data_IF_039963487689
#
_entry.id   IF_039963487689
#
_cell.length_a   1.000
_cell.length_b   1.000
_cell.length_c   1.000
_cell.angle_alpha   90.00
_cell.angle_beta   90.00
_cell.angle_gamma   90.00
#
_symmetry.space_group_name_H-M   'P 1'
#
loop_
_entity.id
_entity.type
_entity.pdbx_description
1 polymer ?
#
# COMPACT_ATOMS: atom_id res chain seq x y z
N UNK A 1 2.23 21.04 14.07
CA UNK A 1 1.12 20.79 14.80
C UNK A 1 2.23 20.39 16.08
N UNK A 2 1.37 20.34 17.08
CA UNK A 2 1.91 19.52 18.69
C UNK A 2 1.91 18.28 18.67
N UNK A 3 2.96 17.28 19.05
CA UNK A 3 2.63 15.79 19.28
C UNK A 3 2.12 15.61 20.88
N UNK A 4 0.76 15.69 21.14
CA UNK A 4 0.42 15.22 22.63
C UNK A 4 0.96 14.07 23.12
N UNK A 5 1.42 12.43 22.34
CA UNK A 5 1.48 11.20 22.74
C UNK A 5 2.43 10.79 21.81
N UNK A 6 3.54 9.84 22.24
CA UNK A 6 4.24 9.10 21.93
C UNK A 6 3.74 7.22 21.70
N UNK A 7 2.80 7.48 22.20
CA UNK A 7 1.96 6.15 22.81
C UNK A 7 0.72 6.25 21.78
N UNK A 8 0.75 5.37 20.70
CA UNK A 8 0.11 5.13 19.47
C UNK A 8 -0.86 3.40 20.79
N UNK A 9 -2.07 3.75 21.68
CA UNK A 9 -2.19 2.53 22.15
C UNK A 9 -3.29 1.34 21.58
N UNK A 10 -3.36 -0.04 22.09
CA UNK A 10 -3.85 -0.55 21.77
C UNK A 10 -5.77 -0.77 20.53
N UNK A 11 -6.10 0.32 21.60
CA UNK A 11 -7.71 0.73 21.33
C UNK A 11 -7.64 1.36 19.75
N UNK A 12 -6.62 2.12 19.25
CA UNK A 12 -6.73 2.95 18.47
C UNK A 12 -6.05 2.34 17.07
N UNK A 13 -5.16 1.04 17.64
CA UNK A 13 -4.24 0.20 16.79
C UNK A 13 -4.55 -0.80 16.20
N UNK A 14 -5.79 -1.85 17.14
CA UNK A 14 -6.31 -2.72 16.60
C UNK A 14 -6.98 -3.00 15.72
N UNK A 15 -7.97 -1.55 15.47
CA UNK A 15 -8.56 -1.50 14.31
C UNK A 15 -8.38 -0.81 12.59
N UNK A 16 -6.49 -0.42 13.05
CA UNK A 16 -6.05 -0.02 11.64
C UNK A 16 -4.52 0.04 11.31
N UNK A 17 -4.12 -1.38 10.79
CA UNK A 17 -3.18 -1.72 10.29
C UNK A 17 -2.28 -1.09 10.25
N UNK A 18 -2.55 -0.08 9.23
CA UNK A 18 -1.25 1.30 8.92
C UNK A 18 -0.86 1.97 10.09
N UNK A 19 -1.77 2.13 11.53
CA UNK A 19 -1.10 2.70 12.24
C UNK A 19 0.54 2.01 13.03
N UNK A 20 0.97 1.17 12.06
CA UNK A 20 2.44 1.01 12.68
C UNK A 20 3.25 2.02 11.78
N UNK A 21 2.66 2.58 10.76
CA UNK A 21 3.29 3.91 9.53
C UNK A 21 3.55 4.91 10.67
N UNK A 22 2.93 4.97 12.31
CA UNK A 22 3.73 6.35 12.65
C UNK A 22 5.05 6.02 13.60
N UNK A 23 5.37 4.69 13.99
CA UNK A 23 6.61 4.13 14.12
C UNK A 23 7.87 4.63 13.83
N UNK A 24 8.12 4.95 12.64
CA UNK A 24 9.52 5.66 11.52
C UNK A 24 9.40 7.01 12.04
N UNK A 25 8.23 7.64 11.89
CA UNK A 25 8.23 9.24 11.69
C UNK A 25 8.07 9.62 13.30
N UNK A 26 7.37 9.02 14.22
CA UNK A 26 7.67 9.29 15.72
C UNK A 26 8.85 9.04 16.02
N UNK A 27 9.39 8.00 15.86
CA UNK A 27 11.11 7.56 16.01
C UNK A 27 12.14 8.66 16.01
N UNK A 28 12.16 8.89 14.61
CA UNK A 28 13.01 9.83 13.99
C UNK A 28 12.54 11.46 14.16
N UNK A 29 11.30 11.45 14.64
CA UNK A 29 10.76 13.22 14.84
C UNK A 29 11.46 13.22 16.36
N UNK A 30 10.84 12.83 17.29
CA UNK A 30 11.08 12.75 18.80
C UNK A 30 12.26 11.28 19.65
N UNK A 31 12.74 10.82 18.91
CA UNK A 31 13.53 9.86 19.71
C UNK A 31 12.91 8.91 20.31
N UNK A 32 11.88 8.28 20.29
CA UNK A 32 11.56 7.91 20.95
C UNK A 32 9.73 7.27 20.44
N UNK A 33 9.52 6.03 20.18
CA UNK A 33 8.04 5.69 19.74
C UNK A 33 7.65 4.38 20.57
N UNK A 34 6.05 4.26 20.84
CA UNK A 34 5.82 3.42 22.06
C UNK A 34 4.27 2.85 21.19
N UNK A 35 4.35 1.84 20.38
CA UNK A 35 2.60 1.20 19.15
C UNK A 35 2.67 0.39 19.47
N UNK A 36 1.30 0.07 19.79
CA UNK A 36 0.67 -1.09 20.22
C UNK A 36 1.61 -1.99 19.39
N UNK A 37 1.42 -3.45 19.05
CA UNK A 37 1.64 -4.46 18.07
C UNK A 37 -0.16 -4.66 16.90
N UNK A 38 -0.40 -4.32 15.93
CA UNK A 38 -1.25 -4.07 15.55
C UNK A 38 -2.17 -5.17 15.38
N UNK A 39 -3.26 -5.19 15.69
CA UNK A 39 -4.20 -6.68 15.83
C UNK A 39 -4.09 -7.63 14.29
N UNK A 40 -4.28 -9.01 14.51
CA UNK A 40 -4.25 -9.75 13.47
C UNK A 40 -5.21 -9.11 12.31
N UNK A 41 -4.93 -9.54 10.72
CA UNK A 41 -5.61 -8.90 9.97
C UNK A 41 -6.27 -10.80 9.44
N UNK A 42 -7.05 -10.36 9.02
CA UNK A 42 -8.07 -11.67 8.96
C UNK A 42 -7.25 -12.11 7.36
N UNK A 43 -6.90 -11.68 6.71
CA UNK A 43 -6.58 -12.41 5.49
C UNK A 43 -5.28 -12.63 5.12
N UNK A 44 -3.96 -12.70 6.42
CA UNK A 44 -3.17 -13.18 6.80
C UNK A 44 -2.10 -12.67 7.84
N UNK A 45 -0.73 -13.54 8.00
CA UNK A 45 -0.03 -13.43 8.71
C UNK A 45 1.20 -11.72 8.62
N UNK A 46 1.05 -10.60 8.61
CA UNK A 46 1.86 -9.35 8.21
C UNK A 46 2.73 -8.92 9.17
N UNK A 47 4.09 -9.65 9.35
CA UNK A 47 4.87 -9.11 10.32
C UNK A 47 5.18 -8.10 10.13
N UNK A 48 5.71 -7.55 11.38
CA UNK A 48 6.39 -6.20 11.25
C UNK A 48 7.65 -6.31 11.60
N UNK A 49 8.24 -7.29 10.99
CA UNK A 49 9.52 -7.41 11.51
C UNK A 49 10.50 -6.81 10.54
N UNK A 50 10.56 -6.53 9.42
CA UNK A 50 10.85 -5.94 8.45
C UNK A 50 11.12 -4.11 9.10
N UNK A 51 10.16 -4.06 9.00
CA UNK A 51 10.01 -2.53 9.80
C UNK A 51 11.07 -2.42 11.01
N UNK A 52 10.64 -3.41 12.13
CA UNK A 52 11.93 -3.44 13.40
C UNK A 52 13.04 -3.52 12.66
N UNK A 53 13.93 -4.33 11.68
CA UNK A 53 15.00 -4.50 11.10
C UNK A 53 15.67 -3.27 10.30
N UNK A 54 14.75 -3.04 9.90
CA UNK A 54 15.22 -1.74 9.27
C UNK A 54 15.36 -0.66 10.29
N UNK A 55 14.58 -0.21 10.79
CA UNK A 55 14.80 1.01 12.39
C UNK A 55 15.86 0.75 12.97
N UNK A 56 16.73 -1.03 13.59
CA UNK A 56 17.67 -1.25 13.93
C UNK A 56 19.12 -1.15 13.34
N UNK A 57 18.60 -1.24 11.98
CA UNK A 57 19.87 -1.37 10.87
C UNK A 57 20.13 0.15 10.99
N UNK A 58 19.19 1.28 11.57
CA UNK A 58 19.37 2.57 11.44
C UNK A 58 20.01 3.29 12.84
N UNK A 59 20.05 2.16 13.69
CA UNK A 59 20.46 2.32 15.16
C UNK A 59 19.45 2.37 15.74
N UNK A 60 18.31 2.22 15.90
CA UNK A 60 17.43 1.70 16.76
C UNK A 60 17.79 1.11 18.13
N UNK A 61 17.30 1.15 19.08
CA UNK A 61 17.17 -0.02 19.69
C UNK A 61 15.40 -0.26 20.35
N UNK A 62 15.11 -1.21 19.83
CA UNK A 62 14.13 -1.97 19.77
C UNK A 62 13.55 -3.41 20.67
N UNK A 63 12.78 -2.75 21.37
CA UNK A 63 12.05 -3.86 22.55
C UNK A 63 10.50 -4.11 22.26
N UNK A 64 10.52 -5.51 22.22
CA UNK A 64 9.00 -5.73 22.49
C UNK A 64 8.48 -5.97 23.83
N UNK A 65 7.03 -5.61 24.28
CA UNK A 65 7.03 -5.54 25.68
C UNK A 65 5.97 -5.70 26.09
N UNK A 66 4.29 -6.30 26.50
CA UNK A 66 3.24 -6.38 26.84
C UNK A 66 2.20 -5.99 25.71
N UNK A 67 2.81 -6.53 24.37
CA UNK A 67 2.27 -6.24 22.97
C UNK A 67 2.14 -4.65 22.92
N UNK A 68 3.49 -4.07 22.58
CA UNK A 68 3.61 -3.17 22.17
C UNK A 68 5.28 -2.75 22.09
N UNK A 69 5.71 -2.63 20.80
CA UNK A 69 6.77 -1.81 20.45
C UNK A 69 7.54 -0.73 20.83
N UNK A 70 7.97 -0.72 21.94
CA UNK A 70 9.07 0.27 22.20
C UNK A 70 10.04 0.41 21.32
N UNK A 71 10.80 1.44 20.72
CA UNK A 71 11.95 1.97 19.97
C UNK A 71 12.25 3.54 20.51
N UNK A 72 13.60 3.34 20.92
CA UNK A 72 14.01 4.36 21.06
C UNK A 72 15.58 4.61 20.49
N UNK A 73 15.62 5.71 20.11
CA UNK A 73 17.13 6.23 19.24
C UNK A 73 17.32 7.78 19.59
N UNK A 74 19.05 7.82 20.03
CA UNK A 74 19.15 9.31 20.12
C UNK A 74 19.23 9.82 18.62
N UNK A 75 19.69 9.69 17.47
CA UNK A 75 19.89 10.06 16.74
C UNK A 75 19.76 8.71 15.37
N UNK A 76 19.05 8.54 14.47
CA UNK A 76 18.94 7.60 13.48
C UNK A 76 19.83 8.12 12.42
N UNK A 77 20.57 6.72 11.96
CA UNK A 77 21.37 6.75 10.66
C UNK A 77 21.13 6.42 9.47
N UNK A 78 21.91 7.14 8.14
CA UNK A 78 21.70 5.84 7.32
C UNK A 78 22.21 4.80 6.95
N UNK A 79 21.44 4.00 6.70
CA UNK A 79 21.71 2.49 6.17
C UNK A 79 21.55 1.70 5.04
N UNK A 80 22.29 0.74 4.42
CA UNK A 80 21.51 -0.07 3.58
C UNK A 80 20.59 -0.90 4.02
N UNK A 81 19.50 -0.86 3.49
CA UNK A 81 18.36 -2.16 4.10
C UNK A 81 17.83 -2.63 3.08
N UNK A 82 17.61 -4.18 2.75
CA UNK A 82 17.39 -4.81 1.97
C UNK A 82 16.16 -5.87 2.66
N UNK A 83 14.80 -5.42 2.20
CA UNK A 83 14.09 -6.43 2.34
C UNK A 83 13.71 -7.37 2.09
N UNK A 84 13.96 -8.41 2.63
CA UNK A 84 13.59 -10.06 3.08
C UNK A 84 12.21 -10.15 1.55
N UNK A 85 11.38 -9.52 1.82
CA UNK A 85 10.42 -9.88 0.47
C UNK A 85 9.79 -8.43 0.84
N UNK A 86 9.48 -8.14 -0.82
CA UNK A 86 8.53 -6.41 -0.80
C UNK A 86 7.55 -5.85 0.29
N UNK A 87 7.73 -5.01 0.84
CA UNK A 87 6.72 -4.79 1.59
C UNK A 87 6.24 -3.17 1.67
N UNK A 88 5.07 -2.93 1.26
CA UNK A 88 4.80 -1.37 1.45
C UNK A 88 4.80 -0.71 2.62
N UNK A 89 4.10 -1.01 3.51
CA UNK A 89 4.16 -0.18 4.39
C UNK A 89 5.36 -0.32 5.41
N UNK A 90 6.55 -1.20 5.13
CA UNK A 90 7.83 -1.39 5.60
C UNK A 90 8.53 -0.29 4.76
N UNK A 91 8.42 -0.01 3.25
CA UNK A 91 8.83 0.48 2.79
C UNK A 91 8.32 2.26 2.88
N UNK A 92 7.29 2.77 3.05
CA UNK A 92 6.66 3.93 3.56
C UNK A 92 7.62 4.55 4.61
N UNK A 93 7.45 3.59 5.70
CA UNK A 93 7.75 3.81 7.28
C UNK A 93 8.98 3.85 7.36
N UNK A 94 9.84 2.91 6.55
CA UNK A 94 11.39 3.35 6.55
C UNK A 94 12.09 4.88 5.68
N UNK A 95 11.14 5.07 4.80
CA UNK A 95 11.23 6.10 4.01
C UNK A 95 10.91 7.53 4.72
N UNK A 96 9.97 7.42 5.21
CA UNK A 96 9.99 8.90 6.49
C UNK A 96 10.71 8.56 7.62
N UNK A 97 11.16 7.80 8.14
CA UNK A 97 12.07 7.59 9.09
C UNK A 97 13.73 7.98 8.60
N UNK A 98 14.26 7.77 7.72
CA UNK A 98 14.89 7.95 6.63
C UNK A 98 14.96 9.16 6.41
N UNK A 99 14.03 10.50 6.26
CA UNK A 99 14.18 11.57 5.96
C UNK A 99 15.06 12.42 6.87
N UNK A 100 14.89 11.74 8.40
CA UNK A 100 15.54 12.67 9.39
C UNK A 100 16.78 11.98 9.84
N UNK A 101 16.85 11.12 9.05
CA UNK A 101 18.10 10.34 9.85
C UNK A 101 19.46 11.42 8.92
N UNK A 102 20.80 10.88 10.03
CA UNK A 102 22.11 11.25 9.77
C UNK A 102 22.68 10.31 8.31
N UNK A 103 23.18 11.43 7.80
CA UNK A 103 23.63 10.74 6.31
C UNK A 103 22.71 10.01 5.42
N UNK A 104 23.03 8.98 4.21
CA UNK A 104 22.30 8.26 3.51
C UNK A 104 21.65 7.29 3.50
N UNK A 105 20.83 6.82 3.44
CA UNK A 105 19.64 5.37 3.35
C UNK A 105 19.63 5.18 2.30
N UNK A 106 19.50 3.61 1.61
CA UNK A 106 19.70 3.34 0.60
C UNK A 106 18.45 1.73 0.97
N UNK A 107 17.00 1.96 0.23
CA UNK A 107 16.25 0.71 0.42
C UNK A 107 15.83 -0.04 -0.94
N UNK A 108 16.88 -1.56 -0.27
CA UNK A 108 16.33 -1.95 -1.77
C UNK A 108 15.73 -3.36 -1.40
N UNK A 109 15.27 -3.93 -2.97
CA UNK A 109 14.32 -4.62 -2.75
C UNK A 109 12.74 -3.83 -1.94
N UNK A 110 12.26 -2.70 -2.28
CA UNK A 110 11.50 -1.63 -1.61
C UNK A 110 9.98 -2.47 -2.81
N UNK A 111 8.79 -1.47 -2.18
CA UNK A 111 7.69 -1.69 -2.69
C UNK A 111 7.73 -0.33 -4.06
N UNK A 112 7.25 -0.68 -4.91
CA UNK A 112 6.91 0.38 -6.29
C UNK A 112 5.17 0.87 -6.35
N UNK A 113 4.79 0.60 -5.19
CA UNK A 113 3.42 1.06 -5.62
C UNK A 113 3.08 2.60 -5.92
N UNK A 114 2.45 2.86 -6.62
CA UNK A 114 1.97 4.59 -6.48
C UNK A 114 2.12 5.09 -5.40
N UNK A 115 1.20 5.03 -4.22
CA UNK A 115 1.23 5.05 -2.79
C UNK A 115 2.48 5.23 -2.52
N UNK A 116 3.82 4.63 -2.82
CA UNK A 116 5.20 4.84 -2.33
C UNK A 116 5.34 6.41 -3.17
N UNK A 117 5.22 6.55 -4.37
CA UNK A 117 5.37 7.39 -5.55
C UNK A 117 4.70 8.79 -4.65
N UNK A 118 3.58 8.18 -4.51
CA UNK A 118 2.97 9.19 -3.77
C UNK A 118 3.74 9.99 -2.34
N UNK A 119 3.41 9.68 -1.81
CA UNK A 119 4.31 9.68 -0.11
C UNK A 119 5.60 9.96 -0.40
N UNK A 120 6.62 9.94 -1.62
CA UNK A 120 8.09 10.58 -1.81
C UNK A 120 7.73 11.79 -1.94
N UNK A 121 6.82 12.16 -2.95
CA UNK A 121 6.42 13.49 -3.61
C UNK A 121 6.12 14.35 -2.76
N UNK A 122 5.50 13.73 -1.40
CA UNK A 122 4.87 14.50 -0.07
C UNK A 122 6.01 15.07 0.67
N UNK A 123 6.60 14.23 0.53
CA UNK A 123 7.72 14.64 1.51
C UNK A 123 9.13 15.14 0.91
N UNK A 124 9.22 14.93 -0.83
CA UNK A 124 10.13 16.45 -1.14
C UNK A 124 9.36 17.52 -1.34
N UNK A 125 8.10 17.77 -0.96
CA UNK A 125 7.64 18.47 -1.13
C UNK A 125 7.93 19.40 0.18
N UNK A 126 7.74 18.78 1.03
CA UNK A 126 8.15 18.71 2.51
C UNK A 126 9.73 19.85 2.97
N UNK A 127 10.45 19.13 1.59
CA UNK A 127 12.17 19.60 1.94
C UNK A 127 12.59 18.20 2.47
N UNK A 128 12.47 17.21 1.88
CA UNK A 128 13.06 15.69 1.63
C UNK A 128 13.88 15.46 0.75
N UNK A 129 14.76 15.17 0.58
CA UNK A 129 15.91 14.74 -0.28
C UNK A 129 15.65 12.97 -0.50
N UNK A 130 15.12 12.44 -1.77
CA UNK A 130 14.04 11.47 -2.54
C UNK A 130 14.77 11.18 -3.59
N UNK A 131 15.48 9.90 -3.93
CA UNK A 131 15.70 9.35 -5.36
C UNK A 131 15.17 8.07 -5.54
N UNK A 132 14.95 7.45 -6.67
CA UNK A 132 14.46 6.16 -7.27
C UNK A 132 12.99 5.94 -6.65
N UNK A 133 12.24 6.32 -6.13
CA UNK A 133 10.33 6.22 -6.00
C UNK A 133 9.95 5.76 -6.91
N UNK A 134 9.31 4.50 -6.51
CA UNK A 134 8.45 3.43 -8.14
C UNK A 134 9.64 2.73 -8.58
N UNK A 135 10.92 2.15 -8.28
CA UNK A 135 11.67 1.72 -8.60
C UNK A 135 12.04 0.64 -7.29
N UNK A 136 12.56 -0.65 -7.54
CA UNK A 136 12.77 -1.11 -6.39
C UNK A 136 13.97 -0.80 -5.81
N UNK A 137 14.85 0.24 -6.02
CA UNK A 137 15.67 0.61 -5.35
C UNK A 137 15.52 2.43 -4.57
N UNK A 138 15.84 2.78 -3.48
CA UNK A 138 15.45 4.28 -3.12
C UNK A 138 16.49 4.57 -2.18
N UNK A 139 16.90 5.88 -2.49
CA UNK A 139 17.85 6.41 -1.84
C UNK A 139 17.24 8.01 -1.04
N UNK A 140 17.55 7.91 0.57
CA UNK A 140 17.09 8.66 1.00
C UNK A 140 18.33 9.50 1.45
N UNK A 141 18.64 11.02 1.16
CA UNK A 141 19.42 12.20 2.31
C UNK A 141 18.85 12.46 3.22
N UNK A 142 18.87 11.94 4.13
CA UNK A 142 18.38 12.55 5.85
C UNK A 142 18.99 14.06 5.51
N UNK A 143 17.88 15.25 6.30
CA UNK A 143 17.65 16.14 6.52
C UNK A 143 17.22 16.67 7.59
N UNK A 144 18.09 17.83 8.57
CA UNK A 144 17.95 18.62 9.63
C UNK A 144 16.49 18.77 10.13
N UNK A 145 15.67 19.16 9.42
CA UNK A 145 13.75 19.56 9.21
C UNK A 145 13.14 19.31 8.12
N UNK A 146 12.21 18.81 8.15
CA UNK A 146 10.92 19.03 6.91
C UNK A 146 10.29 20.04 7.68
N UNK A 147 9.44 20.92 6.54
CA UNK A 147 8.58 21.96 6.81
C UNK A 147 6.90 21.47 6.01
N UNK A 148 5.83 22.55 6.23
CA UNK A 148 5.12 22.14 6.02
C UNK A 148 4.62 22.32 4.28
N UNK A 149 3.69 21.40 3.12
CA UNK A 149 3.63 21.77 2.53
C UNK A 149 2.25 21.94 2.30
N UNK A 150 1.34 22.09 0.89
CA UNK A 150 0.14 21.86 0.39
C UNK A 150 0.41 20.45 -0.71
N UNK A 151 -0.25 19.78 -0.28
CA UNK A 151 -0.02 18.45 -0.87
C UNK A 151 -1.58 17.63 -1.75
N UNK A 152 -1.09 17.50 -2.75
CA UNK A 152 -2.77 16.75 -3.48
C UNK A 152 -2.76 15.19 -3.41
N UNK A 153 -2.95 14.60 -2.25
CA UNK A 153 -3.15 12.75 -2.26
C UNK A 153 -3.58 12.21 -3.83
N UNK A 154 -2.66 11.36 -4.25
CA UNK A 154 -3.45 11.14 -5.56
C UNK A 154 -4.57 10.35 -5.68
N UNK A 155 -5.72 9.72 -6.31
CA UNK A 155 -6.95 9.37 -6.19
C UNK A 155 -6.63 7.83 -6.16
N UNK A 156 -7.56 7.24 -4.98
CA UNK A 156 -7.23 5.94 -4.66
C UNK A 156 -7.41 4.86 -5.94
N UNK A 157 -6.67 4.48 -6.75
CA UNK A 157 -7.19 3.09 -7.85
C UNK A 157 -7.82 2.20 -7.76
N UNK A 158 -7.77 1.81 -6.12
CA UNK A 158 -8.52 0.41 -5.97
C UNK A 158 -10.18 1.06 -5.68
N UNK A 159 -10.52 2.13 -5.12
CA UNK A 159 -11.61 2.43 -5.16
C UNK A 159 -12.39 2.47 -6.91
N UNK A 160 -11.34 3.14 -7.47
CA UNK A 160 -11.87 3.25 -9.17
C UNK A 160 -11.24 2.16 -9.68
N UNK A 161 -10.90 1.19 -9.31
CA UNK A 161 -10.97 -0.05 -10.02
C UNK A 161 -12.25 -1.21 -9.61
N UNK A 162 -12.40 -0.62 -7.92
CA UNK A 162 -13.65 -1.35 -7.68
C UNK A 162 -15.36 -0.82 -8.76
N UNK A 163 -15.32 0.52 -8.59
CA UNK A 163 -16.57 0.87 -9.61
C UNK A 163 -16.90 0.41 -11.00
N UNK A 164 -15.21 0.52 -11.31
CA UNK A 164 -15.02 -0.23 -13.19
C UNK A 164 -15.12 -1.70 -12.97
N UNK A 165 -15.58 -2.47 -11.96
CA UNK A 165 -15.73 -3.95 -11.40
C UNK A 165 -16.82 -3.76 -11.63
N UNK A 166 -17.61 -3.06 -10.58
CA UNK A 166 -19.32 -3.32 -10.27
C UNK A 166 -19.73 -2.57 -11.95
N UNK A 167 -19.29 -1.69 -12.50
CA UNK A 167 -20.13 -1.27 -13.57
C UNK A 167 -19.78 -2.51 -15.04
N UNK A 168 -18.96 -3.09 -15.07
CA UNK A 168 -18.49 -4.25 -15.80
C UNK A 168 -19.36 -5.70 -15.42
N UNK A 169 -20.09 -5.46 -13.83
CA UNK A 169 -20.47 -6.78 -13.54
C UNK A 169 -21.98 -6.58 -13.46
N UNK A 170 -22.66 -5.54 -13.46
CA UNK A 170 -23.96 -4.92 -13.60
C UNK A 170 -24.71 -4.68 -15.40
N UNK A 171 -23.27 -4.68 -15.65
CA UNK A 171 -23.70 -3.91 -17.57
C UNK A 171 -23.93 -2.62 -17.11
N UNK A 172 -23.73 -1.52 -18.39
CA UNK A 172 -24.21 -0.09 -17.98
C UNK A 172 -22.82 0.48 -18.83
N UNK A 173 -22.83 2.04 -18.07
CA UNK A 173 -21.71 2.75 -18.68
C UNK A 173 -21.63 4.01 -17.03
N UNK A 174 -20.24 3.80 -17.22
CA UNK A 174 -19.47 4.68 -16.07
C UNK A 174 -18.28 5.32 -16.38
N UNK A 175 -18.81 6.69 -15.98
CA UNK A 175 -17.33 8.07 -16.15
C UNK A 175 -17.09 8.13 -15.32
N UNK A 176 -15.85 7.73 -14.77
CA UNK A 176 -14.95 8.24 -13.43
C UNK A 176 -13.90 8.97 -13.80
N UNK A 177 -14.30 10.20 -13.16
CA UNK A 177 -13.42 11.67 -13.19
C UNK A 177 -12.12 11.17 -11.77
N UNK A 178 -11.16 12.58 -12.22
CA UNK A 178 -10.12 12.71 -11.06
C UNK A 178 -9.52 11.54 -10.76
N UNK A 179 -9.23 10.41 -11.69
CA UNK A 179 -8.45 9.33 -11.49
C UNK A 179 -7.66 9.27 -12.90
N UNK A 180 -6.87 8.52 -12.71
CA UNK A 180 -5.67 8.38 -13.60
C UNK A 180 -5.87 6.53 -13.72
N UNK A 181 -5.87 6.39 -15.04
CA UNK A 181 -5.49 4.85 -15.70
C UNK A 181 -3.92 4.33 -15.54
N UNK A 182 -2.73 5.02 -15.70
CA UNK A 182 -1.92 4.44 -15.64
C UNK A 182 -1.29 3.86 -14.48
N UNK A 183 -2.46 4.11 -13.34
CA UNK A 183 -2.03 3.68 -12.24
C UNK A 183 -2.89 1.74 -11.90
N UNK A 184 -3.59 1.77 -12.91
CA UNK A 184 -4.85 0.46 -12.86
C UNK A 184 -4.37 -0.17 -14.15
N UNK A 185 -3.14 -0.26 -14.93
CA UNK A 185 -3.21 -0.77 -16.06
C UNK A 185 -3.46 -2.37 -15.96
N UNK A 186 -3.12 -2.92 -15.09
CA UNK A 186 -3.37 -4.75 -14.73
C UNK A 186 -4.95 -4.69 -14.98
N UNK A 187 -5.78 -4.23 -14.01
CA UNK A 187 -6.84 -3.91 -13.67
C UNK A 187 -7.64 -3.41 -15.14
N UNK A 188 -7.42 -2.73 -15.71
CA UNK A 188 -7.58 -2.10 -16.74
C UNK A 188 -7.93 -3.48 -18.08
N UNK A 189 -6.81 -3.75 -18.40
CA UNK A 189 -6.67 -4.93 -19.36
C UNK A 189 -7.22 -6.32 -18.81
N UNK A 190 -7.53 -6.66 -17.79
CA UNK A 190 -8.65 -7.50 -17.28
C UNK A 190 -9.94 -7.30 -17.54
N UNK A 191 -10.64 -5.93 -16.92
CA UNK A 191 -11.48 -5.47 -17.55
C UNK A 191 -11.87 -5.59 -19.22
N UNK A 192 -10.91 -5.41 -19.93
CA UNK A 192 -10.99 -5.78 -21.25
C UNK A 192 -10.85 -6.86 -21.94
N UNK A 193 -10.14 -7.90 -20.88
CA UNK A 193 -10.32 -9.32 -20.94
C UNK A 193 -11.99 -9.29 -21.11
N UNK A 194 -12.25 -9.58 -20.05
CA UNK A 194 -13.44 -9.82 -19.28
C UNK A 194 -14.67 -9.32 -20.37
N UNK A 195 -14.62 -8.21 -21.29
CA UNK A 195 -15.55 -7.65 -22.53
C UNK A 195 -15.72 -6.23 -22.90
N UNK A 196 -14.85 -5.73 -21.18
CA UNK A 196 -15.77 -4.10 -21.16
C UNK A 196 -14.68 -3.24 -22.29
N UNK A 197 -15.40 -2.35 -22.83
CA UNK A 197 -15.01 -1.22 -23.98
C UNK A 197 -14.51 -0.07 -22.61
N UNK A 198 -13.11 0.47 -23.01
CA UNK A 198 -12.61 1.30 -21.90
C UNK A 198 -11.55 2.03 -22.95
N UNK A 199 -12.12 3.78 -22.83
CA UNK A 199 -11.53 4.59 -23.27
C UNK A 199 -10.95 5.57 -21.99
N UNK A 200 -9.93 5.94 -21.98
CA UNK A 200 -9.38 7.09 -21.12
C UNK A 200 -8.30 7.79 -21.55
N UNK A 201 -8.69 9.10 -20.74
CA UNK A 201 -7.83 10.46 -20.96
C UNK A 201 -7.03 11.02 -19.94
N UNK A 202 -6.01 11.99 -19.35
CA UNK A 202 -5.55 12.15 -18.57
C UNK A 202 -5.64 11.93 -16.79
N UNK A 203 -7.08 12.92 -17.05
CA UNK A 203 -7.72 12.39 -15.56
C UNK A 203 -9.06 11.77 -15.59
N UNK A 204 -9.39 11.01 -16.29
CA UNK A 204 -10.91 10.22 -16.33
C UNK A 204 -10.77 8.88 -17.26
N UNK A 205 -11.58 7.87 -16.96
CA UNK A 205 -11.83 6.63 -17.38
C UNK A 205 -13.20 6.76 -17.79
N UNK A 206 -13.63 5.94 -18.42
CA UNK A 206 -15.06 5.87 -19.55
C UNK A 206 -14.78 4.40 -19.69
N UNK A 207 -15.88 3.40 -19.07
CA UNK A 207 -16.18 2.36 -19.15
C UNK A 207 -17.47 2.33 -19.41
N UNK A 208 -17.62 1.16 -20.83
CA UNK A 208 -18.97 0.43 -21.07
C UNK A 208 -18.81 -0.79 -20.70
N UNK A 209 -20.27 -1.43 -20.75
CA UNK A 209 -20.49 -3.13 -20.64
C UNK A 209 -21.91 -3.67 -21.20
N UNK A 210 -21.89 -3.77 -22.46
CA UNK A 210 -23.41 -4.34 -22.96
C UNK A 210 -23.59 -5.87 -23.11
N UNK A 211 -22.74 -6.27 -22.71
CA UNK A 211 -22.98 -7.98 -23.16
C UNK A 211 -22.41 -8.24 -21.11
N UNK A 212 -22.97 -10.24 -21.26
CA UNK A 212 -22.73 -10.22 -20.00
C UNK A 212 -21.32 -10.75 -20.29
N UNK A 213 -20.70 -10.73 -19.10
CA UNK A 213 -18.87 -10.50 -19.12
C UNK A 213 -18.52 -11.87 -19.51
N UNK A 214 -16.94 -11.84 -19.52
CA UNK A 214 -16.40 -13.55 -19.88
C UNK A 214 -15.61 -13.74 -18.71
N UNK A 215 -15.36 -15.24 -18.20
CA UNK A 215 -14.54 -14.88 -16.83
C UNK A 215 -12.99 -14.75 -17.35
N UNK A 216 -12.42 -14.18 -16.38
CA UNK A 216 -10.71 -14.38 -16.67
C UNK A 216 -9.82 -14.85 -15.47
N UNK A 217 -8.96 -15.19 -16.33
CA UNK A 217 -7.65 -15.60 -14.44
C UNK A 217 -7.17 -14.36 -14.32
N UNK A 218 -6.59 -14.56 -13.11
CA UNK A 218 -5.90 -13.66 -12.11
C UNK A 218 -4.74 -14.29 -11.40
N UNK A 219 -3.91 -13.67 -11.50
CA UNK A 219 -2.55 -14.20 -10.55
C UNK A 219 -2.67 -12.42 -9.63
N UNK A 220 -2.50 -12.74 -8.52
CA UNK A 220 -2.02 -11.48 -7.75
C UNK A 220 -0.67 -11.30 -7.52
N UNK A 221 -0.04 -10.22 -7.53
CA UNK A 221 1.44 -10.20 -7.60
C UNK A 221 1.87 -8.57 -7.62
N UNK A 222 2.54 -8.14 -6.42
CA UNK A 222 3.42 -6.76 -6.39
C UNK A 222 3.34 -5.75 -7.80
N UNK A 223 2.71 -4.65 -7.01
CA UNK A 223 2.74 -3.48 -8.85
C UNK A 223 4.12 -4.01 -9.70
N UNK A 224 4.06 -3.36 -10.80
CA UNK A 224 2.72 -2.99 -11.60
C UNK A 224 1.76 -4.36 -11.96
N UNK A 225 2.02 -5.34 -11.56
CA UNK A 225 1.11 -6.79 -11.79
C UNK A 225 -0.26 -6.44 -10.76
N UNK A 226 -0.93 -7.45 -11.04
CA UNK A 226 -2.58 -7.67 -10.47
C UNK A 226 -2.44 -7.74 -9.01
N UNK A 227 -3.12 -6.42 -8.46
CA UNK A 227 -3.12 -5.82 -6.83
C UNK A 227 -3.82 -6.84 -6.66
N UNK A 228 -3.64 -7.55 -5.35
CA UNK A 228 -4.20 -8.03 -4.28
C UNK A 228 -5.94 -7.53 -3.84
N UNK A 229 -5.88 -6.17 -4.08
CA UNK A 229 -7.25 -5.47 -3.35
C UNK A 229 -7.96 -5.56 -4.20
N UNK A 230 -7.19 -6.01 -5.60
CA UNK A 230 -8.54 -6.16 -6.52
C UNK A 230 -9.39 -7.79 -6.50
N UNK A 231 -8.67 -8.46 -5.74
CA UNK A 231 -8.52 -10.14 -6.39
C UNK A 231 -10.36 -10.43 -5.97
N UNK A 232 -11.10 -9.97 -4.83
CA UNK A 232 -12.30 -10.05 -4.77
C UNK A 232 -13.05 -9.37 -5.35
N UNK A 233 -13.12 -8.36 -5.63
CA UNK A 233 -13.90 -7.63 -6.98
C UNK A 233 -14.12 -8.52 -8.46
N UNK A 234 -13.01 -8.95 -8.45
CA UNK A 234 -12.86 -9.74 -9.42
C UNK A 234 -13.47 -11.50 -9.77
N UNK A 235 -13.05 -11.61 -7.97
CA UNK A 235 -14.09 -12.83 -7.78
C UNK A 235 -15.58 -13.26 -8.12
N UNK A 236 -15.88 -11.58 -7.74
CA UNK A 236 -17.48 -11.67 -7.05
C UNK A 236 -17.78 -11.16 -9.37
N UNK A 237 -16.93 -10.86 -9.83
CA UNK A 237 -17.29 -10.47 -11.25
C UNK A 237 -17.18 -12.28 -11.76
N UNK A 238 -16.42 -12.54 -11.68
CA UNK A 238 -16.25 -14.27 -12.09
C UNK A 238 -17.48 -15.16 -11.74
N UNK A 239 -17.97 -14.61 -10.66
CA UNK A 239 -19.06 -15.72 -10.42
C UNK A 239 -20.11 -15.21 -11.29
N UNK A 240 -20.80 -14.30 -11.76
CA UNK A 240 -21.55 -13.96 -12.50
C UNK A 240 -21.23 -13.91 -14.16
N UNK A 241 -19.87 -14.45 -14.83
CA UNK A 241 -19.02 -14.37 -15.83
C UNK A 241 -19.86 -15.72 -16.68
N UNK A 242 -19.16 -15.76 -18.24
CA UNK A 242 -19.11 -17.34 -18.86
C UNK A 242 -18.46 -17.28 -19.04
N UNK A 243 -18.38 -18.94 -18.72
CA UNK A 243 -16.75 -19.52 -18.62
C UNK A 243 -16.51 -19.76 -17.24
N UNK A 244 -15.19 -20.07 -17.33
CA UNK A 244 -14.40 -20.58 -16.08
C UNK A 244 -13.30 -19.80 -16.05
N UNK A 245 -12.84 -19.36 -14.26
CA UNK A 245 -11.84 -18.75 -14.13
C UNK A 245 -11.10 -19.23 -12.78
N UNK A 246 -9.66 -19.21 -12.63
CA UNK A 246 -8.72 -19.93 -12.22
C UNK A 246 -8.45 -18.17 -11.34
N UNK A 247 -8.23 -18.09 -9.96
CA UNK A 247 -7.67 -17.17 -9.36
C UNK A 247 -6.90 -17.55 -8.13
N UNK A 248 -5.14 -16.95 -8.61
CA UNK A 248 -4.07 -17.14 -7.68
C UNK A 248 -4.19 -16.10 -6.89
N UNK A 249 -3.85 -16.32 -5.42
CA UNK A 249 -3.38 -15.03 -4.70
C UNK A 249 -2.25 -15.66 -4.03
N UNK A 250 -1.19 -15.11 -4.37
CA UNK A 250 0.16 -15.15 -4.15
C UNK A 250 0.50 -14.29 -2.90
N UNK A 251 0.15 -13.10 -2.57
CA UNK A 251 -0.04 -11.94 -1.43
C UNK A 251 -0.20 -12.66 -0.19
N UNK A 252 -1.64 -12.97 0.59
CA UNK A 252 -1.86 -13.01 1.44
C UNK A 252 -2.29 -14.75 1.69
N UNK A 253 -2.05 -15.52 1.90
CA UNK A 253 -2.71 -16.70 2.10
C UNK A 253 -4.26 -17.05 2.58
N UNK A 254 -4.55 -16.17 3.36
CA UNK A 254 -6.27 -16.27 3.74
C UNK A 254 -6.96 -15.11 3.07
N UNK A 255 -6.70 -14.72 1.67
CA UNK A 255 -7.39 -13.78 1.38
C UNK A 255 -8.26 -14.47 0.32
N UNK A 256 -9.44 -15.76 0.89
CA UNK A 256 -10.68 -16.03 -0.04
C UNK A 256 -11.81 -16.45 1.46
N UNK A 257 -11.50 -15.25 2.24
CA UNK A 257 -12.51 -15.61 3.26
C UNK A 257 -14.11 -15.06 2.69
N UNK A 258 -14.39 -14.32 1.53
CA UNK A 258 -15.15 -13.94 0.73
C UNK A 258 -15.87 -14.88 -0.31
N UNK A 259 -15.04 -16.31 -0.58
CA UNK A 259 -15.60 -17.32 -0.86
C UNK A 259 -16.68 -17.93 -0.41
N UNK A 260 -16.47 -17.79 0.87
CA UNK A 260 -17.90 -18.48 1.93
C UNK A 260 -19.06 -17.85 1.83
N UNK A 261 -19.04 -16.74 1.88
CA UNK A 261 -20.29 -15.79 1.63
C UNK A 261 -20.65 -15.84 0.16
N UNK A 262 -19.98 -16.00 -0.52
CA UNK A 262 -20.32 -15.98 -2.11
C UNK A 262 -20.95 -17.13 -2.62
N UNK A 263 -20.83 -18.37 -2.03
CA UNK A 263 -21.31 -19.54 -1.82
C UNK A 263 -22.48 -19.11 -1.46
N UNK A 264 -22.54 -19.02 -0.38
CA UNK A 264 -24.21 -18.61 0.32
C UNK A 264 -25.06 -18.18 -0.72
N UNK A 265 -24.83 -17.37 -1.79
CA UNK A 265 -25.84 -16.26 -2.58
C UNK A 265 -26.02 -16.75 -3.53
N UNK A 266 -25.46 -18.20 -3.77
CA UNK A 266 -25.11 -19.20 -5.31
C UNK A 266 -23.98 -19.18 -5.70
#
# INVERSE_FOLDING_TARGET
>A
AHLTSLTAPYEMVKTMRAAILVLGPLLARTGEANISLPGGCAIGLRPVDQHIKGLQAMGAEINIKHGYIHAVAKTLHGARIVFDIVTVTGTENLMMAATLAAGTTILENAAREPEIVDLAHCLIAMGAKIYGAGTDVITIEGVQSLHGAEFRVMPDRIETGTFLVACTATGGDIHLKDTNAHLLDAVLDKLTEAGARIDAGQNWIHLHMYAKPKSVNLRTAPYPAFPTDMQAQFMSLNCIADGTAIITETIYENRFMQVGELRRMG
#
